data_IF_321375530554
#
_entry.id   IF_321375530554
#
_cell.length_a   1.000
_cell.length_b   1.000
_cell.length_c   1.000
_cell.angle_alpha   90.00
_cell.angle_beta   90.00
_cell.angle_gamma   90.00
#
_symmetry.space_group_name_H-M   'P 1'
#
loop_
_entity.id
_entity.type
_entity.pdbx_description
1 polymer ?
#
# COMPACT_ATOMS: atom_id res chain seq x y z
N UNK A 1 -5.32 -1.80 -16.46
CA UNK A 1 -5.45 -3.07 -15.18
C UNK A 1 -5.46 -2.76 -14.41
N UNK A 2 -6.40 -3.25 -13.16
CA UNK A 2 -6.09 -3.19 -11.41
C UNK A 2 -4.79 -4.26 -10.91
N UNK A 3 -3.80 -3.80 -10.55
CA UNK A 3 -2.53 -4.48 -9.64
C UNK A 3 -2.86 -4.13 -7.98
N UNK A 4 -3.60 -5.24 -7.69
CA UNK A 4 -3.57 -5.21 -6.43
C UNK A 4 -2.35 -5.12 -5.63
N UNK A 5 -1.38 -4.86 -4.17
CA UNK A 5 -0.63 -5.17 -3.27
C UNK A 5 -0.97 -4.98 -2.17
N UNK A 6 -0.84 -5.39 -1.09
CA UNK A 6 -0.30 -5.34 0.17
C UNK A 6 0.47 -4.29 0.46
N UNK A 7 0.40 -3.62 1.62
CA UNK A 7 1.25 -3.06 2.36
C UNK A 7 1.42 -3.33 4.06
N UNK A 8 2.24 -3.14 4.61
CA UNK A 8 2.30 -3.81 5.45
C UNK A 8 3.70 -3.15 6.62
N UNK A 9 3.49 -2.92 8.36
CA UNK A 9 4.19 -2.70 8.86
C UNK A 9 4.60 -3.70 10.25
N UNK A 10 5.53 -4.42 10.12
CA UNK A 10 6.24 -4.68 11.68
C UNK A 10 6.41 -4.05 12.55
N UNK A 11 5.29 -4.52 13.29
CA UNK A 11 5.90 -4.55 14.93
C UNK A 11 6.39 -5.01 15.51
N UNK A 12 7.20 -5.11 17.10
CA UNK A 12 7.86 -5.99 18.04
C UNK A 12 6.79 -7.35 17.96
N UNK A 13 5.60 -7.56 17.81
CA UNK A 13 4.92 -8.90 18.31
C UNK A 13 3.65 -8.82 17.21
N UNK A 14 3.40 -8.26 16.22
CA UNK A 14 2.36 -7.73 15.56
C UNK A 14 2.93 -7.21 14.27
N UNK A 15 1.93 -7.56 13.13
CA UNK A 15 1.83 -6.76 12.02
C UNK A 15 0.52 -6.05 11.03
N UNK A 16 0.75 -4.43 11.01
CA UNK A 16 -0.39 -4.70 10.88
C UNK A 16 -0.53 -3.63 9.15
N UNK A 17 -1.33 -4.21 8.39
CA UNK A 17 -1.51 -4.04 7.06
C UNK A 17 -2.44 -3.33 6.41
N UNK A 18 -2.66 -2.81 5.29
CA UNK A 18 -3.60 -2.14 4.42
C UNK A 18 -3.35 -3.33 3.15
N UNK A 19 -4.93 -3.09 2.21
CA UNK A 19 -4.82 -3.55 0.99
C UNK A 19 -4.87 -2.39 0.06
N UNK A 20 -4.09 -2.65 -1.08
CA UNK A 20 -3.88 -1.49 -1.88
C UNK A 20 -4.59 -2.64 -3.19
N UNK A 21 -5.61 -1.78 -3.69
CA UNK A 21 -6.09 -1.74 -5.28
C UNK A 21 -5.35 -1.96 -6.35
N UNK A 22 -5.00 -0.54 -7.00
CA UNK A 22 -4.26 0.00 -8.03
C UNK A 22 -3.15 0.02 -8.11
N UNK A 23 -2.38 -0.22 -9.47
CA UNK A 23 -0.59 0.42 -9.42
C UNK A 23 0.06 0.14 -8.33
N UNK A 24 -0.13 -1.50 -7.98
CA UNK A 24 0.53 -2.27 -6.84
C UNK A 24 1.97 -2.78 -7.07
N UNK A 25 2.24 -3.06 -8.74
CA UNK A 25 3.44 -3.03 -9.22
C UNK A 25 4.98 -2.13 -8.16
N UNK A 26 5.70 -3.04 -8.07
CA UNK A 26 7.18 -2.48 -7.65
C UNK A 26 7.90 -0.92 -8.27
N UNK A 27 7.64 -1.26 -9.69
CA UNK A 27 7.87 0.01 -10.50
C UNK A 27 7.05 1.27 -10.02
N UNK A 28 5.94 1.07 -9.55
CA UNK A 28 5.46 2.29 -9.03
C UNK A 28 4.90 2.39 -7.45
N UNK A 29 4.05 1.58 -6.92
CA UNK A 29 3.98 1.76 -5.62
C UNK A 29 5.46 1.79 -5.03
N UNK A 30 6.45 0.79 -5.44
CA UNK A 30 7.39 0.55 -4.38
C UNK A 30 8.20 1.61 -4.42
N UNK A 31 8.14 3.04 -5.94
CA UNK A 31 8.94 4.02 -5.74
C UNK A 31 8.70 5.29 -4.74
N UNK A 32 7.25 4.85 -4.82
CA UNK A 32 6.45 5.90 -3.93
C UNK A 32 6.71 5.44 -2.60
N UNK A 33 6.46 4.35 -2.36
CA UNK A 33 6.76 3.89 -0.82
C UNK A 33 8.02 4.09 -0.14
N UNK A 34 9.64 3.91 -1.35
CA UNK A 34 10.85 4.36 -0.78
C UNK A 34 10.95 5.67 -0.82
N UNK A 35 10.11 6.33 -1.38
CA UNK A 35 10.14 8.02 -1.77
C UNK A 35 9.83 8.54 -0.67
N UNK A 36 8.61 8.54 -0.43
CA UNK A 36 7.40 9.51 0.63
C UNK A 36 7.03 8.65 2.14
N UNK A 37 7.39 7.18 1.67
CA UNK A 37 6.65 6.46 3.08
C UNK A 37 7.59 5.68 3.67
N UNK A 38 8.94 6.31 3.60
CA UNK A 38 10.25 5.96 4.28
C UNK A 38 10.93 6.25 5.21
N UNK A 39 10.02 6.86 6.20
CA UNK A 39 10.26 6.82 7.41
C UNK A 39 9.26 6.02 8.25
N UNK A 40 9.03 5.66 10.03
CA UNK A 40 8.58 4.91 10.85
C UNK A 40 6.84 5.56 10.40
N UNK A 41 7.22 7.29 11.01
CA UNK A 41 6.22 7.99 10.83
C UNK A 41 4.92 8.22 10.06
N UNK A 42 5.71 8.26 8.70
CA UNK A 42 4.68 8.71 7.48
C UNK A 42 4.19 7.17 7.21
N UNK A 43 5.29 5.88 7.33
CA UNK A 43 4.29 4.67 7.21
C UNK A 43 2.69 4.16 8.13
N UNK A 44 3.10 4.63 9.26
CA UNK A 44 1.76 4.43 10.06
C UNK A 44 0.84 5.11 10.00
N UNK A 45 1.03 6.75 9.58
CA UNK A 45 -0.12 7.62 8.77
C UNK A 45 -0.60 6.99 7.85
N UNK A 46 0.10 6.37 6.62
CA UNK A 46 -0.21 5.55 5.85
C UNK A 46 -1.51 4.48 5.89
N UNK A 47 -0.89 3.91 6.73
CA UNK A 47 -1.63 2.77 7.21
C UNK A 47 -3.10 3.00 8.26
N UNK A 48 -2.97 3.90 9.13
CA UNK A 48 -3.82 4.71 9.36
C UNK A 48 -4.93 4.98 9.01
N UNK A 49 -4.90 5.52 7.72
CA UNK A 49 -5.84 5.94 6.64
C UNK A 49 -6.92 4.92 5.72
N UNK A 50 -6.24 3.40 6.21
CA UNK A 50 -6.83 1.79 6.03
C UNK A 50 -6.46 1.52 4.35
N UNK A 51 -7.01 0.56 4.00
CA UNK A 51 -7.44 -0.02 2.59
C UNK A 51 -7.36 1.50 1.82
N UNK A 52 -6.30 0.95 0.48
CA UNK A 52 -6.49 2.64 -0.38
C UNK A 52 -7.10 1.61 -2.09
N UNK A 53 -7.55 2.61 -2.64
CA UNK A 53 -7.74 2.21 -3.68
C UNK A 53 -6.61 2.84 -4.76
N UNK A 54 -6.36 3.88 -4.39
CA UNK A 54 -5.04 4.03 -5.11
C UNK A 54 -3.92 5.16 -4.11
N UNK A 55 -2.33 4.24 -4.00
CA UNK A 55 -1.62 4.68 -3.25
C UNK A 55 -0.88 6.12 -4.55
N UNK A 56 -0.61 7.23 -3.72
CA UNK A 56 0.06 8.61 -4.52
C UNK A 56 1.00 9.11 -3.35
N UNK A 57 2.06 10.07 -3.55
CA UNK A 57 3.04 10.53 -2.51
C UNK A 57 2.26 11.29 -1.55
N UNK A 58 1.19 12.32 -1.47
CA UNK A 58 0.60 13.09 -0.67
C UNK A 58 -0.79 11.98 0.03
N UNK A 59 -0.50 12.18 1.31
CA UNK A 59 -1.65 10.81 2.09
C UNK A 59 -3.46 12.26 1.47
N UNK A 60 -2.94 13.26 1.69
CA UNK A 60 -4.35 14.65 1.07
C UNK A 60 -5.06 14.47 2.48
N UNK A 61 -6.45 15.39 2.15
CA UNK A 61 -7.41 15.33 3.21
C UNK A 61 -8.53 14.46 3.09
N UNK A 62 -8.84 14.49 3.49
CA UNK A 62 -10.79 13.61 3.25
C UNK A 62 -11.09 14.45 2.23
N UNK A 63 -11.51 13.88 1.03
CA UNK A 63 -12.94 14.57 0.26
C UNK A 63 -13.57 13.00 -0.09
N UNK A 64 -15.17 13.54 -0.58
CA UNK A 64 -15.71 12.71 -1.30
C UNK A 64 -15.36 12.48 -3.02
N UNK A 65 -14.98 11.30 -3.26
CA UNK A 65 -14.58 10.97 -4.46
C UNK A 65 -14.72 10.99 -5.69
N UNK A 66 -16.49 11.45 -5.65
CA UNK A 66 -17.47 11.56 -6.91
C UNK A 66 -17.42 13.14 -7.31
N UNK A 67 -17.84 14.13 -6.00
CA UNK A 67 -17.71 15.23 -5.83
C UNK A 67 -16.64 16.00 -6.18
N UNK A 68 -15.18 15.28 -5.85
CA UNK A 68 -13.82 15.78 -6.39
C UNK A 68 -13.48 15.76 -7.76
N UNK A 69 -14.29 14.74 -8.31
CA UNK A 69 -14.40 14.31 -9.75
C UNK A 69 -15.04 15.67 -10.47
N UNK A 70 -15.97 16.35 -9.66
CA UNK A 70 -16.85 17.37 -10.76
C UNK A 70 -16.15 18.59 -10.58
N UNK A 71 -15.34 19.12 -9.56
CA UNK A 71 -14.80 20.13 -9.01
C UNK A 71 -13.29 20.09 -9.86
N UNK A 72 -12.84 21.06 -10.24
CA UNK A 72 -11.52 21.05 -11.56
C UNK A 72 -10.30 21.21 -10.31
N UNK A 73 -10.20 22.27 -9.07
CA UNK A 73 -9.25 22.24 -8.21
C UNK A 73 -8.80 21.32 -7.93
N UNK A 74 -10.28 20.54 -6.88
CA UNK A 74 -10.02 19.03 -6.52
C UNK A 74 -9.66 18.01 -7.41
N UNK A 75 -9.88 17.83 -8.43
CA UNK A 75 -9.50 16.93 -9.41
C UNK A 75 -8.06 16.79 -9.46
N UNK A 76 -7.65 18.08 -9.66
CA UNK A 76 -6.01 18.69 -9.64
C UNK A 76 -5.00 18.52 -8.65
N UNK A 77 -5.67 18.56 -7.46
CA UNK A 77 -5.28 18.19 -6.09
C UNK A 77 -4.93 16.53 -5.81
N UNK A 78 -6.32 15.70 -6.11
CA UNK A 78 -6.66 14.58 -5.75
C UNK A 78 -6.07 13.40 -7.05
N UNK A 79 -5.36 14.07 -8.14
CA UNK A 79 -4.32 13.38 -8.53
C UNK A 79 -3.19 12.84 -8.39
N UNK A 80 -2.57 13.70 -7.15
CA UNK A 80 -1.17 13.34 -6.22
C UNK A 80 -1.44 12.78 -4.87
N UNK A 81 -3.12 12.61 -4.59
CA UNK A 81 -3.61 12.14 -3.18
C UNK A 81 -3.34 10.95 -2.81
N UNK A 82 -3.28 9.86 -2.04
CA UNK A 82 -3.72 8.61 -1.86
C UNK A 82 -5.09 9.12 -1.84
N UNK A 83 -5.97 8.06 -1.89
CA UNK A 83 -7.60 7.31 -2.22
C UNK A 83 -7.54 6.58 -1.33
N UNK A 84 -8.28 6.44 -0.30
CA UNK A 84 -8.52 5.94 0.88
C UNK A 84 -9.83 5.23 0.60
N UNK A 85 -10.07 3.63 0.82
CA UNK A 85 -11.58 3.23 0.08
C UNK A 85 -12.61 4.09 1.60
N UNK A 86 -12.27 3.66 2.75
CA UNK A 86 -13.56 3.97 3.59
C UNK A 86 -13.34 5.90 3.69
N UNK A 87 -12.45 6.16 3.48
CA UNK A 87 -12.48 8.11 3.60
C UNK A 87 -12.96 8.08 2.61
N UNK A 88 -12.87 8.28 1.23
CA UNK A 88 -13.11 9.17 0.35
C UNK A 88 -13.88 8.48 -1.13
N UNK A 89 -14.12 7.16 -0.80
CA UNK A 89 -15.51 6.64 -1.55
C UNK A 89 -16.39 6.39 -1.39
N UNK A 90 -16.73 6.09 -0.19
CA UNK A 90 -18.38 5.61 0.65
C UNK A 90 -18.22 4.41 1.75
N UNK A 91 -18.63 4.83 2.70
CA UNK A 91 -18.64 3.53 4.38
C UNK A 91 -19.51 2.31 3.66
N UNK A 92 -19.75 2.28 2.48
CA UNK A 92 -20.46 0.99 1.65
C UNK A 92 -19.87 0.11 1.37
N UNK A 93 -18.31 0.41 1.44
CA UNK A 93 -17.27 -0.66 0.95
C UNK A 93 -16.69 -1.07 2.38
N UNK A 94 -17.61 -1.13 2.94
CA UNK A 94 -16.88 -2.09 4.08
C UNK A 94 -16.41 -3.17 4.21
N UNK A 95 -15.24 -3.49 4.16
CA UNK A 95 -14.41 -4.21 4.79
C UNK A 95 -13.22 -3.85 5.83
N UNK A 96 -12.63 -4.54 6.37
CA UNK A 96 -12.70 -4.11 7.98
C UNK A 96 -11.04 -3.78 7.69
N UNK A 97 -10.77 -2.28 8.09
CA UNK A 97 -9.36 -1.26 7.70
C UNK A 97 -8.49 -1.66 8.24
N UNK A 98 -8.49 -2.65 9.33
CA UNK A 98 -7.34 -2.43 10.20
C UNK A 98 -7.03 -4.34 10.82
N UNK A 99 -6.40 -5.35 9.64
CA UNK A 99 -6.47 -6.39 9.64
C UNK A 99 -5.03 -6.50 10.49
N UNK A 100 -5.17 -7.27 11.53
CA UNK A 100 -3.50 -7.61 12.53
C UNK A 100 -3.25 -9.14 12.46
N UNK A 101 -2.18 -9.05 11.92
CA UNK A 101 -1.38 -10.18 11.95
C UNK A 101 -0.61 -10.87 13.16
N UNK A 102 -0.57 -11.53 13.97
CA UNK A 102 0.52 -11.88 14.98
C UNK A 102 1.70 -11.77 14.99
N UNK A 103 1.78 -12.71 13.62
CA UNK A 103 3.21 -12.82 12.80
C UNK A 103 3.17 -12.71 11.29
N UNK A 104 4.43 -12.37 11.20
CA UNK A 104 4.40 -11.95 9.21
C UNK A 104 4.28 -13.28 8.55
N UNK A 105 4.77 -14.48 8.96
CA UNK A 105 4.77 -15.49 8.40
C UNK A 105 3.56 -16.07 7.84
N UNK A 106 2.20 -15.66 9.07
CA UNK A 106 0.98 -16.27 8.92
C UNK A 106 0.40 -14.67 8.19
N UNK A 107 0.50 -13.76 7.78
CA UNK A 107 0.05 -12.80 6.92
C UNK A 107 0.71 -13.22 5.79
N UNK A 108 2.10 -13.51 5.55
CA UNK A 108 2.50 -13.79 4.09
C UNK A 108 1.75 -14.88 3.42
N UNK A 109 1.81 -16.37 4.20
CA UNK A 109 0.95 -17.83 3.99
C UNK A 109 -0.54 -17.09 3.86
N UNK A 110 -1.28 -16.34 4.53
CA UNK A 110 -2.87 -15.73 4.35
C UNK A 110 -2.74 -15.28 2.82
N UNK A 111 -1.94 -14.28 2.79
CA UNK A 111 -2.18 -13.40 1.58
C UNK A 111 -1.55 -14.26 0.08
N UNK A 112 -0.58 -15.07 0.42
CA UNK A 112 -0.13 -16.10 -0.44
C UNK A 112 -1.62 -17.27 -1.28
N UNK A 113 -1.73 -18.18 -0.18
CA UNK A 113 -3.32 -18.63 -0.23
C UNK A 113 -4.13 -18.66 -0.94
N UNK A 114 -4.46 -17.09 -0.67
CA UNK A 114 -6.07 -16.36 -1.49
C UNK A 114 -5.55 -15.90 -2.29
N UNK A 115 -3.90 -15.95 -2.98
CA UNK A 115 -3.83 -15.26 -4.10
C UNK A 115 -4.39 -13.95 -4.95
N UNK A 116 -4.72 -12.84 -3.45
CA UNK A 116 -5.10 -11.67 -3.51
C UNK A 116 -4.29 -10.71 -4.32
N UNK A 117 -2.93 -10.75 -3.23
CA UNK A 117 -2.36 -9.75 -4.12
C UNK A 117 -0.56 -10.48 -4.59
N UNK A 118 -0.27 -10.34 -5.57
CA UNK A 118 0.77 -10.68 -6.70
C UNK A 118 2.58 -10.43 -5.85
N UNK A 119 2.04 -8.63 -4.93
CA UNK A 119 3.06 -7.93 -3.92
C UNK A 119 2.78 -7.74 -2.83
N UNK A 120 3.36 -7.78 -1.53
CA UNK A 120 3.48 -7.47 -0.49
C UNK A 120 5.08 -6.78 -0.13
N UNK A 121 4.10 -5.33 0.36
CA UNK A 121 5.65 -4.43 0.89
C UNK A 121 5.36 -4.89 2.49
N UNK A 122 6.46 -4.56 2.80
CA UNK A 122 7.08 -4.80 4.09
C UNK A 122 7.85 -3.53 4.84
N UNK A 123 7.06 -3.05 5.48
CA UNK A 123 8.24 -1.87 6.45
C UNK A 123 8.69 -2.94 7.60
N UNK A 124 10.12 -2.92 7.72
CA UNK A 124 10.59 -3.12 9.22
C UNK A 124 12.25 -2.57 9.33
N UNK A 125 12.25 -2.43 10.46
CA UNK A 125 13.42 -1.93 10.94
C UNK A 125 14.25 -0.54 10.06
N UNK A 126 12.85 0.30 9.73
CA UNK A 126 13.81 1.49 8.81
C UNK A 126 13.69 1.12 6.76
N UNK A 127 13.34 -0.37 7.11
CA UNK A 127 13.32 -0.80 5.03
C UNK A 127 12.42 -1.14 5.14
N UNK A 128 11.78 -1.15 3.33
CA UNK A 128 11.48 -1.65 2.42
C UNK A 128 11.72 -2.98 2.20
N UNK A 129 10.74 -4.10 2.38
CA UNK A 129 11.36 -5.13 1.60
C UNK A 129 9.94 -5.68 0.79
N UNK A 130 10.04 -6.15 -0.50
CA UNK A 130 9.38 -6.44 -1.20
C UNK A 130 9.26 -8.16 -1.25
N UNK A 131 8.11 -8.61 -0.97
CA UNK A 131 7.23 -9.91 -1.35
C UNK A 131 6.74 -10.14 -2.30
N UNK A 132 7.22 -11.45 -3.56
CA UNK A 132 6.59 -11.51 -4.58
C UNK A 132 5.74 -13.05 -4.38
N UNK A 133 4.91 -13.25 -4.93
CA UNK A 133 3.85 -14.31 -4.66
C UNK A 133 4.23 -15.54 -5.30
N UNK A 134 4.94 -14.64 -6.43
CA UNK A 134 5.50 -15.92 -7.78
C UNK A 134 6.77 -16.25 -7.51
N UNK A 135 8.37 -15.60 -7.16
CA UNK A 135 9.00 -16.17 -6.41
C UNK A 135 9.28 -16.64 -5.22
N UNK A 136 8.04 -16.40 -4.32
CA UNK A 136 8.14 -16.27 -2.78
C UNK A 136 9.27 -16.12 -1.95
N UNK A 137 9.57 -15.31 -2.36
CA UNK A 137 11.23 -14.46 -1.85
C UNK A 137 11.08 -13.21 -1.81
N UNK A 138 11.76 -12.66 -0.28
CA UNK A 138 12.02 -11.83 0.20
C UNK A 138 13.11 -10.87 0.07
N UNK A 139 12.77 -9.49 -0.95
CA UNK A 139 13.95 -8.59 -1.22
C UNK A 139 13.63 -7.74 -0.57
N UNK A 140 15.45 -7.12 -0.79
CA UNK A 140 15.33 -5.20 -0.45
C UNK A 140 14.37 -4.91 -1.12
N UNK A 141 13.67 -3.46 -1.23
CA UNK A 141 12.86 -3.30 -2.03
C UNK A 141 13.20 -2.07 -3.15
N UNK A 142 15.13 -1.55 -2.76
CA UNK A 142 15.81 -0.95 -3.16
C UNK A 142 16.49 -1.78 -4.52
N UNK A 143 16.85 -3.22 -3.87
CA UNK A 143 17.39 -3.90 -4.94
C UNK A 143 16.39 -4.60 -6.19
N UNK A 144 15.56 -4.59 -5.67
CA UNK A 144 14.47 -5.52 -6.40
C UNK A 144 13.90 -4.23 -7.88
N UNK A 145 14.01 -2.85 -7.28
CA UNK A 145 13.65 -1.77 -8.35
C UNK A 145 14.80 -1.61 -9.06
N UNK A 146 16.17 -2.16 -8.82
CA UNK A 146 17.32 -2.02 -9.56
C UNK A 146 17.68 -3.08 -10.52
N UNK A 147 17.07 -4.18 -9.80
CA UNK A 147 17.18 -5.22 -11.29
C UNK A 147 15.92 -4.92 -12.29
N UNK A 148 15.04 -4.28 -12.28
CA UNK A 148 13.91 -3.81 -13.25
C UNK A 148 15.11 -2.93 -14.09
N UNK A 149 15.66 -2.23 -13.91
CA UNK A 149 16.18 -1.42 -14.81
C UNK A 149 17.38 -1.78 -15.63
N UNK A 150 17.81 -3.42 -15.55
CA UNK A 150 18.82 -3.59 -16.61
C UNK A 150 18.50 -4.67 -17.32
N UNK A 151 17.17 -4.88 -17.90
CA UNK A 151 16.55 -5.69 -18.65
C UNK A 151 15.69 -4.00 -19.73
#
# INVERSE_FOLDING_TARGET
MSTPACIALTHQTSVHFVYLSQDGYPAYAGQILLQHYNTLEHVEQLLTGGNLYRLEPVLGDAHDFFEAQNDAEMRQKTQTWCQFKLRDYDRRWSQPTDEQAQELGSLLLLLNQQQQTPWTYVFRAGQWYLYSSRSREETLLQEALNNHKEQ
#
